data_IF_048677956753
#
_entry.id   IF_048677956753
#
_cell.length_a   1.000
_cell.length_b   1.000
_cell.length_c   1.000
_cell.angle_alpha   90.00
_cell.angle_beta   90.00
_cell.angle_gamma   90.00
#
_symmetry.space_group_name_H-M   'P 1'
#
loop_
_entity.id
_entity.type
_entity.pdbx_description
1 polymer ?
#
# COMPACT_ATOMS: atom_id res chain seq x y z
N UNK A 1 -6.19 -18.54 -7.68
CA UNK A 1 -4.77 -17.59 -7.80
C UNK A 1 -4.72 -16.24 -7.80
N UNK A 2 -3.80 -15.51 -6.58
CA UNK A 2 -3.81 -14.21 -6.38
C UNK A 2 -2.19 -13.72 -6.82
N UNK A 3 -2.49 -12.74 -7.33
CA UNK A 3 -0.74 -12.04 -7.24
C UNK A 3 -1.11 -10.45 -7.00
N UNK A 4 -0.19 -10.05 -6.02
CA UNK A 4 0.25 -8.83 -5.87
C UNK A 4 1.77 -8.09 -6.34
N UNK A 5 1.78 -7.82 -7.20
CA UNK A 5 2.49 -6.84 -8.02
C UNK A 5 3.45 -6.14 -7.00
N UNK A 6 3.04 -5.09 -6.52
CA UNK A 6 3.63 -4.13 -5.25
C UNK A 6 3.35 -3.78 -4.19
N UNK A 7 3.64 -3.29 -3.29
CA UNK A 7 2.83 -2.64 -2.23
C UNK A 7 3.82 -1.12 -2.29
N UNK A 8 2.34 0.17 -2.24
CA UNK A 8 3.07 1.38 -2.39
C UNK A 8 2.66 2.08 -0.40
N UNK A 9 3.50 3.27 -0.67
CA UNK A 9 2.68 3.55 0.64
C UNK A 9 2.95 5.48 0.16
N UNK A 10 2.18 6.02 0.50
CA UNK A 10 1.75 7.14 0.19
C UNK A 10 1.66 8.47 1.21
N UNK A 11 2.45 9.20 1.57
CA UNK A 11 2.53 10.21 2.42
C UNK A 11 1.41 11.03 2.19
N UNK A 12 0.47 11.58 2.56
CA UNK A 12 -0.90 12.73 2.29
C UNK A 12 -0.45 13.59 3.15
N UNK A 13 -0.81 15.16 3.17
CA UNK A 13 -1.21 16.16 3.85
C UNK A 13 -2.69 15.81 4.60
N UNK A 14 -2.37 15.87 5.99
CA UNK A 14 -3.54 15.47 6.90
C UNK A 14 -4.19 16.80 6.83
N UNK A 15 -4.17 18.43 6.62
CA UNK A 15 -4.91 18.77 6.46
C UNK A 15 -5.92 18.97 5.25
N UNK A 16 -5.01 18.38 3.77
CA UNK A 16 -6.24 18.48 2.83
C UNK A 16 -7.11 17.11 2.96
N UNK A 17 -6.61 16.11 3.46
CA UNK A 17 -7.22 14.49 3.96
C UNK A 17 -8.98 15.27 4.38
N UNK A 18 -8.74 16.24 5.78
CA UNK A 18 -9.65 16.44 6.34
C UNK A 18 -10.42 17.44 5.72
N UNK A 19 -10.03 18.64 5.01
CA UNK A 19 -10.58 19.55 4.35
C UNK A 19 -11.49 19.34 2.93
N UNK A 20 -11.27 18.01 2.22
CA UNK A 20 -11.38 17.42 0.78
C UNK A 20 -11.83 16.23 1.25
N UNK A 21 -13.34 16.11 1.09
CA UNK A 21 -13.58 14.24 1.11
C UNK A 21 -13.51 13.47 0.05
N UNK A 22 -13.16 14.13 -0.94
CA UNK A 22 -12.91 13.79 -2.13
C UNK A 22 -11.55 13.14 -2.21
N UNK A 23 -10.82 12.98 -1.02
CA UNK A 23 -9.68 12.54 -0.79
C UNK A 23 -9.53 11.13 -0.63
N UNK A 24 -10.32 10.84 0.68
CA UNK A 24 -11.07 10.14 1.64
C UNK A 24 -11.73 9.46 0.68
N UNK A 25 -12.42 9.64 -0.09
CA UNK A 25 -13.25 8.84 -1.08
C UNK A 25 -12.44 8.31 -2.17
N UNK A 26 -11.38 8.45 -2.52
CA UNK A 26 -10.50 8.29 -3.99
C UNK A 26 -9.88 7.09 -3.03
N UNK A 27 -9.38 6.97 -1.77
CA UNK A 27 -8.43 6.15 -1.06
C UNK A 27 -9.71 5.19 -0.90
N UNK A 28 -10.88 5.06 -0.38
CA UNK A 28 -11.33 3.98 -0.46
C UNK A 28 -12.00 2.91 -2.05
N UNK A 29 -11.98 4.13 -2.58
CA UNK A 29 -12.39 3.52 -3.96
C UNK A 29 -11.36 2.63 -4.67
N UNK A 30 -9.94 2.90 -4.11
CA UNK A 30 -8.64 2.00 -4.62
C UNK A 30 -8.47 0.94 -3.54
N UNK A 31 -9.29 0.93 -2.50
CA UNK A 31 -9.49 -0.55 -1.32
C UNK A 31 -7.78 -0.23 -0.80
N UNK A 32 -7.44 1.28 -0.67
CA UNK A 32 -6.13 1.72 0.00
C UNK A 32 -6.42 1.38 1.56
N UNK A 33 -5.66 1.82 2.35
CA UNK A 33 -5.76 1.32 3.94
C UNK A 33 -5.41 2.68 4.64
N UNK A 34 -5.74 3.11 5.51
CA UNK A 34 -5.21 4.94 6.50
C UNK A 34 -4.71 3.65 7.22
N UNK A 35 -3.04 4.05 7.48
CA UNK A 35 -1.96 3.17 7.72
C UNK A 35 -2.18 4.00 9.63
N UNK A 36 -1.84 5.23 8.97
CA UNK A 36 -1.47 6.27 10.13
C UNK A 36 -1.60 7.65 10.02
N UNK A 37 -2.57 8.23 10.74
CA UNK A 37 -2.83 9.78 10.63
C UNK A 37 -2.45 10.51 11.78
N UNK A 38 -2.33 11.69 11.68
CA UNK A 38 -1.09 12.40 12.71
C UNK A 38 -1.71 13.81 12.20
N UNK A 39 -1.46 14.85 12.94
CA UNK A 39 -1.78 16.22 12.27
C UNK A 39 -1.22 16.93 11.32
N UNK A 40 -0.12 16.33 10.71
CA UNK A 40 0.74 17.07 9.75
C UNK A 40 0.67 16.05 8.41
N UNK A 41 0.80 14.60 9.23
CA UNK A 41 0.63 14.02 7.30
C UNK A 41 -0.07 12.77 8.01
N UNK A 42 -0.76 11.93 7.03
CA UNK A 42 -1.16 10.80 6.56
C UNK A 42 -0.87 9.80 6.14
N UNK A 43 -0.47 8.71 6.43
CA UNK A 43 -0.12 7.41 5.14
C UNK A 43 -1.02 6.19 5.17
N UNK A 44 -1.05 5.74 3.73
CA UNK A 44 -2.04 5.45 3.11
C UNK A 44 -1.11 4.27 2.49
N UNK A 45 -2.01 2.81 2.57
CA UNK A 45 -1.12 1.61 2.05
C UNK A 45 -2.03 0.86 0.88
N UNK A 46 -1.54 0.74 -0.45
CA UNK A 46 -1.65 0.05 -0.98
C UNK A 46 -1.06 -1.60 -1.92
N UNK A 47 -1.78 -2.35 -1.73
CA UNK A 47 -0.78 -3.33 -2.17
C UNK A 47 -1.50 -3.90 -3.42
N UNK A 48 -1.07 -4.35 -4.21
CA UNK A 48 -1.97 -4.66 -5.37
C UNK A 48 -1.40 -4.06 -7.32
N UNK A 49 -1.75 -4.15 -8.21
CA UNK A 49 -1.27 -4.22 -9.30
C UNK A 49 -0.52 -2.88 -8.98
N UNK A 50 -0.06 -3.04 -10.44
CA UNK A 50 1.56 -1.53 -10.41
C UNK A 50 0.26 -1.08 -10.93
N UNK A 51 -0.44 -0.75 -12.10
CA UNK A 51 -1.31 -0.15 -12.31
C UNK A 51 -2.82 0.86 -11.67
N UNK A 52 -2.53 -0.02 -10.55
CA UNK A 52 -4.06 0.66 -9.45
C UNK A 52 -2.91 1.32 -9.08
N UNK A 53 -1.90 1.45 -8.38
CA UNK A 53 -0.95 1.79 -7.26
C UNK A 53 -0.81 3.28 -8.17
N UNK A 54 -0.03 3.20 -9.47
CA UNK A 54 -0.05 4.71 -10.27
C UNK A 54 -0.89 5.17 -10.63
N UNK A 55 -2.43 4.24 -10.34
CA UNK A 55 -3.59 5.35 -10.53
C UNK A 55 -3.80 6.22 -9.54
N UNK A 56 -3.40 5.10 -8.47
CA UNK A 56 -4.18 6.07 -6.85
C UNK A 56 -3.32 7.48 -6.74
N UNK A 57 -1.86 7.13 -7.07
CA UNK A 57 -0.74 8.23 -6.94
C UNK A 57 -1.44 9.24 -7.87
N UNK A 58 -1.82 8.90 -9.00
CA UNK A 58 -2.06 10.38 -10.26
C UNK A 58 -3.38 11.23 -9.50
N UNK A 59 -4.21 10.33 -8.92
CA UNK A 59 -5.28 10.90 -8.27
C UNK A 59 -5.20 12.12 -6.94
N UNK A 60 -4.22 11.32 -6.48
CA UNK A 60 -3.66 12.04 -4.96
C UNK A 60 -3.22 13.12 -5.31
N UNK A 61 -1.91 13.39 -6.44
CA UNK A 61 -1.67 14.03 -6.66
C UNK A 61 -2.01 14.76 -7.75
N UNK A 62 -3.25 14.69 -7.69
CA UNK A 62 -4.12 15.60 -8.90
C UNK A 62 -4.81 16.68 -7.77
N UNK A 63 -4.85 16.14 -6.53
CA UNK A 63 -5.36 17.10 -5.42
C UNK A 63 -4.75 17.96 -4.56
N UNK A 64 -3.25 17.65 -5.03
CA UNK A 64 -2.03 18.69 -4.55
C UNK A 64 -1.26 17.96 -3.06
N UNK A 65 -2.04 16.58 -2.91
CA UNK A 65 -1.92 16.74 -1.12
C UNK A 65 -0.60 15.29 -1.09
N UNK A 66 0.05 15.07 -1.98
CA UNK A 66 1.19 14.07 -1.84
C UNK A 66 1.81 14.73 -1.77
N UNK A 67 2.63 14.12 -0.15
CA UNK A 67 3.83 14.33 0.65
C UNK A 67 4.94 14.06 0.28
N UNK A 68 5.27 12.20 -0.04
CA UNK A 68 6.31 11.32 -0.14
C UNK A 68 5.12 10.23 -0.67
N UNK A 69 5.64 9.59 -1.96
CA UNK A 69 5.36 7.92 -2.04
C UNK A 69 6.44 7.54 -2.72
N UNK A 70 6.09 5.91 -2.26
CA UNK A 70 7.07 5.50 -2.04
C UNK A 70 6.50 3.99 -2.64
N UNK A 71 7.35 2.90 -3.24
CA UNK A 71 7.08 1.90 -4.21
C UNK A 71 8.13 0.99 -3.90
N UNK A 72 7.57 -0.48 -3.46
CA UNK A 72 8.51 -1.54 -3.55
C UNK A 72 9.03 -1.87 -4.73
N UNK A 73 8.38 -1.83 -5.73
CA UNK A 73 9.26 -2.19 -7.15
C UNK A 73 7.75 -3.32 -7.40
N UNK A 74 8.87 -4.17 -8.33
CA UNK A 74 7.70 -5.45 -8.36
C UNK A 74 7.83 -6.49 -7.74
N UNK A 75 7.22 -7.14 -6.36
CA UNK A 75 6.61 -8.38 -6.17
C UNK A 75 6.02 -9.40 -6.34
N UNK A 76 6.11 -10.41 -6.80
CA UNK A 76 5.11 -11.04 -7.30
C UNK A 76 5.05 -12.36 -5.83
N UNK A 77 4.03 -12.29 -5.55
CA UNK A 77 3.46 -13.48 -5.04
C UNK A 77 2.04 -14.36 -5.24
N UNK A 78 2.57 -15.97 -5.30
CA UNK A 78 1.41 -17.00 -5.76
C UNK A 78 1.13 -17.08 -4.23
N UNK A 79 -0.09 -16.95 -4.03
CA UNK A 79 -0.51 -17.54 -3.02
C UNK A 79 -1.01 -19.48 -3.60
N UNK A 80 -0.31 -20.04 -4.47
CA UNK A 80 -0.49 -21.52 -4.59
C UNK A 80 -0.12 -22.40 -3.77
N UNK A 81 0.29 -22.27 -2.99
CA UNK A 81 1.56 -23.31 -2.41
C UNK A 81 1.26 -23.55 -1.35
N UNK A 82 0.78 -23.34 -0.95
CA UNK A 82 0.69 -23.62 -0.11
C UNK A 82 1.33 -24.05 0.61
N UNK A 83 2.11 -23.70 0.90
CA UNK A 83 2.53 -23.79 1.87
C UNK A 83 3.00 -23.07 2.04
N UNK A 84 2.86 -22.96 2.23
CA UNK A 84 2.91 -22.17 2.49
C UNK A 84 3.02 -21.19 2.99
N UNK A 85 3.33 -20.39 2.96
CA UNK A 85 3.83 -19.61 3.33
C UNK A 85 4.43 -19.56 4.31
N UNK A 86 3.73 -19.76 5.21
CA UNK A 86 3.56 -19.99 6.31
C UNK A 86 4.93 -20.56 6.35
N UNK A 87 5.36 -21.52 5.79
CA UNK A 87 6.54 -22.28 5.89
C UNK A 87 7.63 -21.50 5.81
N UNK A 88 7.87 -20.51 4.94
CA UNK A 88 9.08 -20.27 4.68
C UNK A 88 8.98 -18.86 5.74
N UNK A 89 7.86 -18.14 6.29
CA UNK A 89 7.88 -17.33 6.96
C UNK A 89 7.85 -17.72 8.41
N UNK A 90 8.03 -18.93 8.37
CA UNK A 90 8.11 -19.97 9.81
C UNK A 90 9.19 -20.13 9.87
N UNK A 91 9.75 -20.47 9.08
CA UNK A 91 10.75 -21.70 9.33
C UNK A 91 11.94 -20.47 9.53
N UNK A 92 11.54 -19.72 9.04
CA UNK A 92 12.13 -19.35 9.34
C UNK A 92 11.72 -18.40 9.96
N UNK A 93 11.68 -18.58 10.06
CA UNK A 93 11.17 -17.92 10.85
C UNK A 93 11.63 -18.32 10.81
N UNK A 94 11.66 -18.24 10.61
CA UNK A 94 11.69 -18.43 10.97
C UNK A 94 12.35 -17.78 10.07
N UNK A 95 12.74 -17.24 9.70
CA UNK A 95 12.81 -17.02 9.52
C UNK A 95 12.60 -16.22 8.99
N UNK A 96 12.18 -16.05 8.60
CA UNK A 96 12.11 -15.60 8.97
C UNK A 96 11.82 -14.63 8.44
N UNK A 97 12.03 -14.21 8.49
CA UNK A 97 11.70 -14.09 7.69
C UNK A 97 10.78 -13.19 7.56
N UNK A 98 11.06 -13.13 6.75
CA UNK A 98 10.70 -12.98 6.15
C UNK A 98 10.23 -12.39 5.73
N UNK A 99 10.56 -11.77 4.73
CA UNK A 99 9.82 -11.60 4.37
C UNK A 99 10.36 -11.87 3.83
N UNK A 100 9.99 -11.54 3.70
CA UNK A 100 10.33 -12.17 3.28
C UNK A 100 10.74 -12.49 2.79
N UNK A 101 10.92 -12.80 2.59
CA UNK A 101 11.55 -12.87 3.51
C UNK A 101 10.95 -12.80 3.03
#
# INVERSE_FOLDING_TARGET
QLFIHEVALYKISTSSLLENPEISRTIRKHDARMMEVNPTYSTVLLAGLTEDIVDLFEQLNGFGCVLQYTRSGRIAVTRSFEEPVSDYLDQEGKQENGITE
#
